data_IF_594821955574
#
_entry.id   IF_594821955574
#
_cell.length_a   1.000
_cell.length_b   1.000
_cell.length_c   1.000
_cell.angle_alpha   90.00
_cell.angle_beta   90.00
_cell.angle_gamma   90.00
#
_symmetry.space_group_name_H-M   'P 1'
#
loop_
_entity.id
_entity.type
_entity.pdbx_description
1 polymer ?
#
# COMPACT_ATOMS: atom_id res chain seq x y z
N UNK A 1 -19.45 -1.27 -9.38
CA UNK A 1 -18.60 -1.64 -8.40
C UNK A 1 -17.37 -0.46 -9.04
N UNK A 2 -16.20 -0.10 -8.17
CA UNK A 2 -15.00 0.54 -8.65
C UNK A 2 -14.16 -0.09 -8.85
N UNK A 3 -13.10 -0.44 -9.76
CA UNK A 3 -12.02 -0.63 -10.24
C UNK A 3 -10.70 -0.03 -9.86
N UNK A 4 -9.55 -0.68 -9.57
CA UNK A 4 -8.69 -0.08 -8.76
C UNK A 4 -7.92 -0.94 -10.00
N UNK A 5 -6.66 -0.58 -10.46
CA UNK A 5 -5.12 -1.56 -11.13
C UNK A 5 -4.21 -1.26 -10.35
N UNK A 6 -3.37 -2.33 -9.56
CA UNK A 6 -2.17 -2.54 -9.38
C UNK A 6 -1.20 -2.12 -10.75
N UNK A 7 -0.43 -0.71 -9.96
CA UNK A 7 0.75 -0.53 -10.95
C UNK A 7 2.43 -0.22 -9.74
N UNK A 8 3.51 -0.61 -11.17
CA UNK A 8 4.64 -0.42 -10.08
C UNK A 8 5.35 0.66 -10.77
N UNK A 9 6.57 0.87 -10.58
CA UNK A 9 7.48 1.63 -11.68
C UNK A 9 8.81 0.91 -11.80
N UNK A 10 8.32 -0.40 -12.11
CA UNK A 10 9.26 -1.19 -12.59
C UNK A 10 8.80 -1.79 -14.20
N UNK A 11 9.43 -2.15 -15.21
CA UNK A 11 9.88 -2.63 -16.69
C UNK A 11 10.55 -3.82 -16.58
N UNK A 12 10.15 -5.33 -17.06
CA UNK A 12 11.38 -6.52 -17.35
C UNK A 12 12.07 -5.93 -18.60
N UNK A 13 13.29 -5.74 -18.63
CA UNK A 13 14.19 -5.49 -19.74
C UNK A 13 14.43 -6.62 -20.84
N UNK A 14 13.61 -7.82 -20.56
CA UNK A 14 13.36 -8.47 -22.02
C UNK A 14 11.54 -8.00 -22.39
N UNK A 15 11.81 -6.73 -22.88
CA UNK A 15 9.89 -6.55 -23.38
C UNK A 15 10.32 -5.47 -24.25
N UNK A 16 9.41 -5.11 -24.78
CA UNK A 16 9.51 -4.24 -25.84
C UNK A 16 8.74 -3.04 -25.65
N UNK A 17 8.55 -3.03 -24.20
CA UNK A 17 8.86 -1.15 -23.34
C UNK A 17 10.00 -1.15 -23.05
N UNK A 18 10.60 -1.61 -22.36
CA UNK A 18 12.35 -1.71 -22.18
C UNK A 18 12.67 -1.32 -22.92
N UNK A 19 12.70 -1.25 -24.13
CA UNK A 19 13.51 -0.99 -25.37
C UNK A 19 12.94 0.64 -25.88
N UNK A 20 11.79 0.63 -25.87
CA UNK A 20 11.13 2.05 -25.91
C UNK A 20 11.91 3.03 -24.90
N UNK A 21 11.42 2.45 -23.95
CA UNK A 21 12.13 3.78 -22.82
C UNK A 21 13.19 3.74 -22.76
N UNK A 22 14.00 2.92 -23.14
CA UNK A 22 15.65 3.50 -22.69
C UNK A 22 15.68 4.04 -24.27
N UNK A 23 15.86 3.88 -25.18
CA UNK A 23 15.63 4.89 -26.04
C UNK A 23 15.44 6.55 -26.00
N UNK A 24 14.54 6.48 -25.13
CA UNK A 24 13.76 8.09 -24.98
C UNK A 24 14.55 8.48 -23.47
N UNK A 25 15.21 7.60 -23.13
CA UNK A 25 15.85 7.76 -21.75
C UNK A 25 15.19 8.01 -20.48
N UNK A 26 13.85 7.22 -20.75
CA UNK A 26 13.22 7.29 -19.49
C UNK A 26 13.50 6.09 -17.95
N UNK A 27 14.29 5.27 -18.48
CA UNK A 27 14.76 4.87 -17.61
C UNK A 27 15.78 5.18 -16.50
N UNK A 28 15.79 4.49 -14.92
CA UNK A 28 17.11 5.10 -14.33
C UNK A 28 18.09 4.67 -14.45
N UNK A 29 19.51 5.12 -14.45
CA UNK A 29 20.58 4.85 -15.11
C UNK A 29 21.03 4.58 -13.64
N UNK A 30 22.57 3.67 -13.50
CA UNK A 30 23.19 3.58 -12.67
C UNK A 30 24.45 4.89 -12.17
N UNK A 31 25.65 4.60 -11.35
CA UNK A 31 26.73 5.86 -11.00
C UNK A 31 27.36 5.63 -12.53
N UNK A 32 27.99 4.54 -13.71
CA UNK A 32 28.32 4.07 -15.03
C UNK A 32 27.80 4.91 -15.98
N UNK A 33 26.40 5.42 -15.52
CA UNK A 33 25.49 6.09 -16.78
C UNK A 33 24.65 4.77 -17.63
N UNK A 34 24.65 3.43 -16.78
CA UNK A 34 23.95 2.44 -18.03
C UNK A 34 22.83 2.70 -17.22
N UNK A 35 21.68 1.84 -17.89
CA UNK A 35 20.27 1.20 -17.62
C UNK A 35 20.55 0.62 -16.24
N UNK A 36 19.88 0.94 -14.90
CA UNK A 36 20.12 0.04 -14.11
C UNK A 36 19.16 -0.90 -14.04
N UNK A 37 19.48 -2.24 -13.64
CA UNK A 37 18.31 -3.49 -13.47
C UNK A 37 19.00 -3.76 -11.71
N UNK A 38 17.80 -3.42 -11.22
CA UNK A 38 17.49 -4.61 -10.01
C UNK A 38 17.08 -5.64 -9.65
N UNK A 39 17.16 -6.20 -8.73
CA UNK A 39 16.45 -7.45 -8.57
C UNK A 39 15.26 -6.77 -7.40
N UNK A 40 14.11 -7.19 -7.83
CA UNK A 40 13.05 -7.16 -6.67
C UNK A 40 12.19 -8.55 -6.48
N UNK A 41 10.62 -8.42 -5.78
CA UNK A 41 10.19 -9.87 -5.55
C UNK A 41 9.99 -10.44 -6.84
N UNK A 42 9.19 -9.97 -8.05
CA UNK A 42 8.65 -10.34 -9.02
C UNK A 42 10.24 -10.03 -10.15
N UNK A 43 11.05 -10.58 -9.46
CA UNK A 43 12.86 -10.80 -10.60
C UNK A 43 13.47 -9.51 -10.76
N UNK A 44 13.44 -9.50 -11.80
CA UNK A 44 14.70 -8.23 -12.40
C UNK A 44 13.90 -7.30 -13.39
N UNK A 45 14.11 -6.05 -12.83
CA UNK A 45 13.37 -5.11 -14.10
C UNK A 45 14.36 -4.17 -13.68
N UNK A 46 14.26 -3.02 -14.75
CA UNK A 46 14.50 -1.66 -14.58
C UNK A 46 13.82 -0.59 -13.92
N UNK A 47 13.90 0.33 -13.37
CA UNK A 47 13.11 1.27 -12.87
C UNK A 47 12.63 2.52 -13.54
N UNK A 48 11.92 2.95 -13.88
CA UNK A 48 11.35 4.08 -14.46
C UNK A 48 12.11 5.61 -13.26
N UNK A 49 12.41 6.28 -14.33
CA UNK A 49 13.24 7.38 -13.72
C UNK A 49 11.93 8.42 -13.56
N UNK A 50 11.23 8.48 -11.99
CA UNK A 50 9.74 9.20 -12.08
C UNK A 50 10.64 10.96 -11.39
N UNK A 51 12.04 11.05 -11.32
CA UNK A 51 12.54 12.28 -10.95
C UNK A 51 12.45 13.44 -12.82
N UNK A 52 12.25 12.58 -13.69
CA UNK A 52 12.03 13.41 -14.76
C UNK A 52 10.82 13.68 -15.01
N UNK A 53 11.02 14.89 -15.49
CA UNK A 53 9.03 15.47 -15.89
C UNK A 53 8.67 14.36 -17.24
N UNK A 54 9.46 14.07 -17.79
CA UNK A 54 9.28 13.50 -19.40
C UNK A 54 8.57 11.93 -18.83
N UNK A 55 9.64 11.23 -17.60
CA UNK A 55 9.29 9.79 -17.62
C UNK A 55 7.69 9.82 -16.68
N UNK A 56 7.68 10.82 -16.03
CA UNK A 56 6.17 11.11 -15.47
C UNK A 56 5.40 11.42 -16.34
N UNK A 57 5.75 12.28 -17.19
CA UNK A 57 4.30 12.47 -18.40
C UNK A 57 3.66 11.16 -19.67
N UNK A 58 4.69 10.21 -19.07
CA UNK A 58 4.73 9.17 -20.31
C UNK A 58 3.96 8.27 -19.05
N UNK A 59 4.64 8.31 -17.99
CA UNK A 59 3.72 7.08 -17.21
C UNK A 59 1.90 8.19 -17.14
N UNK A 60 1.96 8.67 -16.67
CA UNK A 60 0.53 8.98 -16.74
C UNK A 60 0.01 9.55 -17.31
N UNK A 61 0.50 9.13 -19.06
CA UNK A 61 -0.38 8.94 -20.68
C UNK A 61 -0.85 7.53 -20.76
N UNK A 62 -0.16 6.67 -19.51
CA UNK A 62 -0.44 5.47 -19.60
C UNK A 62 -1.76 5.15 -18.48
N UNK A 63 -1.23 6.10 -17.70
CA UNK A 63 -2.97 6.28 -16.38
C UNK A 63 -4.49 6.63 -17.32
N UNK A 64 -3.93 7.33 -18.10
CA UNK A 64 -5.03 8.04 -18.74
C UNK A 64 -6.06 7.58 -19.25
N UNK A 65 -4.84 6.66 -20.26
CA UNK A 65 -5.29 4.99 -21.28
C UNK A 65 -6.07 4.43 -20.57
N UNK A 66 -6.08 4.30 -19.00
CA UNK A 66 -6.12 2.93 -18.06
C UNK A 66 -7.58 3.60 -17.91
N UNK A 67 -8.00 4.96 -17.59
CA UNK A 67 -9.15 5.59 -16.75
C UNK A 67 -9.93 5.30 -18.44
N UNK A 68 -9.32 6.12 -19.68
CA UNK A 68 -10.32 5.68 -20.82
C UNK A 68 -10.75 4.58 -20.47
N UNK A 69 -10.25 3.53 -20.40
CA UNK A 69 -11.06 1.62 -20.17
C UNK A 69 -10.91 1.38 -19.11
N UNK A 70 -11.90 2.69 -18.00
CA UNK A 70 -13.21 2.70 -17.07
C UNK A 70 -12.30 2.18 -15.77
N UNK A 71 -10.68 2.53 -15.66
CA UNK A 71 -10.14 2.19 -14.33
C UNK A 71 -10.49 3.54 -13.65
N UNK A 72 -10.84 3.31 -12.38
CA UNK A 72 -11.61 4.21 -11.46
C UNK A 72 -9.95 5.26 -10.26
N UNK A 73 -9.33 3.79 -9.88
CA UNK A 73 -7.90 4.18 -9.44
C UNK A 73 -6.65 3.23 -9.79
N UNK A 74 -5.51 3.44 -8.65
CA UNK A 74 -4.40 3.32 -8.88
C UNK A 74 -3.80 2.50 -7.61
N UNK A 75 -3.82 1.12 -7.59
CA UNK A 75 -2.81 0.99 -5.82
C UNK A 75 -1.04 0.54 -6.76
N UNK A 76 -0.55 2.47 -6.36
CA UNK A 76 0.49 2.21 -6.65
C UNK A 76 1.93 1.76 -5.71
N UNK A 77 2.43 0.91 -6.56
CA UNK A 77 3.52 0.16 -5.50
C UNK A 77 5.06 0.08 -6.00
N UNK A 78 5.72 -0.48 -4.94
CA UNK A 78 7.45 -0.73 -5.70
C UNK A 78 8.03 0.78 -5.69
N UNK A 79 7.24 2.24 -4.67
CA UNK A 79 8.15 2.98 -4.51
C UNK A 79 8.92 3.25 -3.44
N UNK A 80 9.19 2.39 -2.99
CA UNK A 80 10.51 2.01 -1.83
C UNK A 80 11.65 2.77 -2.20
N UNK A 81 12.05 3.32 -1.13
CA UNK A 81 13.73 4.03 -1.58
C UNK A 81 14.92 3.04 -1.54
N UNK A 82 14.94 1.91 -1.29
CA UNK A 82 15.81 0.74 -1.26
C UNK A 82 16.25 0.22 -2.93
N UNK A 83 14.89 0.43 -3.82
CA UNK A 83 14.75 0.03 -4.73
C UNK A 83 15.48 1.21 -5.59
N UNK A 84 15.45 2.63 -5.39
CA UNK A 84 15.89 3.27 -6.06
C UNK A 84 17.55 3.52 -5.88
N UNK A 85 18.05 3.33 -4.56
CA UNK A 85 19.41 2.92 -4.09
C UNK A 85 20.07 1.61 -4.07
N UNK A 86 19.41 0.97 -4.63
CA UNK A 86 20.19 -0.51 -5.21
C UNK A 86 20.50 -0.11 -6.75
N UNK A 87 19.76 0.70 -7.54
CA UNK A 87 20.24 0.82 -8.91
C UNK A 87 21.57 2.19 -8.77
N UNK A 88 21.10 3.40 -7.99
CA UNK A 88 22.15 4.10 -8.29
C UNK A 88 23.34 4.08 -7.29
N UNK A 89 23.68 3.30 -6.31
CA UNK A 89 24.23 3.12 -5.19
C UNK A 89 24.30 4.62 -4.19
N UNK A 90 23.20 5.42 -4.48
CA UNK A 90 22.99 6.39 -3.06
C UNK A 90 22.91 5.56 -1.79
N UNK A 91 22.93 6.85 -0.84
CA UNK A 91 22.09 6.10 0.47
C UNK A 91 20.61 6.32 0.18
N UNK A 92 19.63 5.21 1.18
CA UNK A 92 18.37 4.96 1.17
C UNK A 92 17.74 6.39 1.87
N UNK A 93 18.79 7.58 2.21
CA UNK A 93 18.19 9.05 2.78
C UNK A 93 17.77 9.41 1.68
N UNK A 94 19.24 9.59 0.60
CA UNK A 94 18.94 10.35 -0.24
C UNK A 94 17.85 10.08 -1.54
N UNK A 95 17.65 8.45 -1.42
CA UNK A 95 16.72 7.53 -2.18
C UNK A 95 15.04 7.95 -2.45
N UNK A 96 15.08 8.47 -0.59
CA UNK A 96 13.62 9.24 -0.31
C UNK A 96 12.98 10.39 -1.63
N UNK A 97 13.54 10.84 -1.90
CA UNK A 97 13.19 11.68 -3.14
C UNK A 97 12.90 10.99 -4.30
N UNK A 98 12.84 10.01 -4.19
CA UNK A 98 12.30 9.10 -5.60
C UNK A 98 10.88 8.51 -5.07
N UNK A 99 10.84 8.59 -3.39
CA UNK A 99 9.85 8.12 -3.19
C UNK A 99 8.81 9.17 -2.80
N UNK A 100 8.95 10.02 -2.65
CA UNK A 100 8.38 11.68 -2.88
C UNK A 100 8.07 11.71 -3.88
N UNK A 101 8.52 11.71 -5.12
CA UNK A 101 8.35 11.70 -6.34
C UNK A 101 7.15 11.09 -7.26
N UNK A 102 7.39 10.15 -7.11
CA UNK A 102 6.05 8.62 -7.11
C UNK A 102 4.83 9.09 -6.62
N UNK A 103 4.99 9.07 -5.18
CA UNK A 103 3.68 9.95 -4.34
C UNK A 103 2.68 10.84 -4.77
N UNK A 104 3.64 12.18 -5.82
CA UNK A 104 3.70 13.02 -6.20
C UNK A 104 2.15 12.90 -7.05
N UNK A 105 3.02 11.84 -8.03
CA UNK A 105 1.94 11.45 -9.08
C UNK A 105 0.64 11.05 -8.81
N UNK A 106 -0.09 10.44 -7.93
CA UNK A 106 -1.00 9.94 -6.78
C UNK A 106 -2.00 11.39 -6.69
N UNK A 107 -1.54 12.57 -6.74
CA UNK A 107 -2.13 14.02 -6.36
C UNK A 107 -2.93 14.16 -7.43
N UNK A 108 -2.78 13.61 -8.48
CA UNK A 108 -3.95 13.83 -9.36
C UNK A 108 -4.94 13.52 -10.02
N UNK A 109 -5.20 12.20 -8.86
CA UNK A 109 -6.22 11.26 -8.81
C UNK A 109 -7.04 10.87 -7.50
N UNK A 110 -8.22 10.73 -7.85
CA UNK A 110 -9.15 10.67 -6.83
C UNK A 110 -8.70 9.64 -6.21
N UNK A 111 -8.91 8.34 -6.72
CA UNK A 111 -8.33 7.24 -5.57
C UNK A 111 -7.22 6.58 -5.91
N UNK A 112 -6.46 6.71 -4.98
CA UNK A 112 -4.89 6.13 -4.81
C UNK A 112 -4.53 5.42 -3.42
N UNK A 113 -3.70 4.25 -3.76
CA UNK A 113 -3.14 3.74 -2.87
C UNK A 113 -1.44 3.49 -2.49
N UNK A 114 -0.81 4.05 -1.87
CA UNK A 114 0.71 3.77 -1.76
C UNK A 114 0.92 3.09 -0.43
N UNK A 115 2.22 1.96 -0.73
CA UNK A 115 2.73 1.29 0.45
C UNK A 115 3.75 1.99 1.04
N UNK A 116 4.76 2.94 0.04
CA UNK A 116 5.83 3.59 0.39
C UNK A 116 5.32 5.38 -0.27
N UNK A 117 5.65 6.27 0.96
CA UNK A 117 5.06 7.56 0.70
C UNK A 117 6.05 8.38 1.49
N UNK A 118 6.62 9.23 1.26
CA UNK A 118 7.31 10.50 1.88
C UNK A 118 6.83 11.77 1.42
N UNK A 119 6.66 12.73 2.77
CA UNK A 119 6.73 13.76 2.93
C UNK A 119 5.03 14.59 1.44
N UNK A 120 3.99 13.33 2.01
CA UNK A 120 2.96 13.92 1.53
C UNK A 120 1.97 13.88 2.95
N UNK A 121 2.43 13.92 3.72
CA UNK A 121 1.45 13.97 5.46
C UNK A 121 0.56 15.53 4.92
N UNK A 122 -0.74 15.42 5.01
CA UNK A 122 -1.54 16.20 4.83
C UNK A 122 -2.66 15.68 3.48
N UNK A 123 -1.75 15.40 2.94
CA UNK A 123 -2.60 15.30 1.73
C UNK A 123 -3.52 13.91 1.42
N UNK A 124 -4.08 14.18 0.23
CA UNK A 124 -6.04 13.09 0.35
C UNK A 124 -4.75 11.88 -0.43
N UNK A 125 -3.44 11.69 -0.48
CA UNK A 125 -3.43 10.39 -0.92
C UNK A 125 -3.85 9.18 0.65
N UNK A 126 -3.87 7.98 0.08
CA UNK A 126 -4.34 6.50 0.92
C UNK A 126 -2.97 5.83 0.90
N UNK A 127 -2.78 6.01 2.16
CA UNK A 127 -1.50 5.10 2.39
C UNK A 127 -1.97 3.48 3.24
N UNK A 128 -1.07 2.46 3.00
CA UNK A 128 -1.35 0.81 3.32
C UNK A 128 -0.27 0.85 3.92
N UNK A 129 -0.20 0.33 5.18
CA UNK A 129 0.82 -0.05 6.04
C UNK A 129 1.91 -1.01 5.16
N UNK A 130 2.72 -1.16 5.19
CA UNK A 130 4.47 -2.65 4.98
C UNK A 130 3.15 -3.79 5.09
N UNK A 131 4.08 -4.21 4.18
CA UNK A 131 3.24 -6.17 4.13
C UNK A 131 3.28 -6.64 5.09
N UNK A 132 2.50 -7.20 5.33
CA UNK A 132 2.29 -7.95 7.32
C UNK A 132 1.95 -9.94 6.72
N UNK A 133 2.80 -10.46 8.32
CA UNK A 133 2.68 -11.45 7.92
C UNK A 133 1.32 -12.03 7.91
N UNK A 134 0.89 -13.38 7.70
CA UNK A 134 0.31 -13.91 7.98
C UNK A 134 0.31 -14.57 9.49
N UNK A 135 0.12 -13.68 11.18
CA UNK A 135 0.88 -14.24 12.11
C UNK A 135 0.42 -13.17 13.19
N UNK A 136 0.39 -13.88 14.51
CA UNK A 136 -0.12 -13.30 15.23
C UNK A 136 0.45 -12.34 16.22
N UNK A 137 1.97 -11.94 15.87
CA UNK A 137 2.61 -11.33 16.22
C UNK A 137 3.23 -9.77 16.01
N UNK A 138 4.35 -9.13 16.16
CA UNK A 138 4.36 -7.77 16.16
C UNK A 138 5.23 -7.56 14.36
N UNK A 139 5.30 -9.37 13.92
CA UNK A 139 5.19 -9.35 12.34
C UNK A 139 4.15 -9.39 11.24
N UNK A 140 2.59 -9.37 12.28
CA UNK A 140 1.62 -9.68 11.74
C UNK A 140 0.44 -8.37 12.20
N UNK A 141 -0.70 -9.63 12.76
CA UNK A 141 -1.68 -8.55 13.92
C UNK A 141 -1.38 -7.89 14.59
N UNK A 142 -0.90 -8.30 15.84
CA UNK A 142 -0.41 -7.32 16.69
C UNK A 142 0.31 -6.06 16.53
N UNK A 143 0.90 -5.54 15.00
CA UNK A 143 1.33 -4.48 14.62
C UNK A 143 0.14 -3.70 13.99
N UNK A 144 -1.07 -4.34 13.65
CA UNK A 144 -1.59 -3.21 12.78
C UNK A 144 -1.85 -1.89 13.47
N UNK A 145 -3.00 -2.01 14.69
CA UNK A 145 -3.33 -0.68 15.30
C UNK A 145 -2.08 -0.05 15.87
N UNK A 146 -1.14 -0.25 16.39
CA UNK A 146 0.31 0.34 16.98
C UNK A 146 0.70 1.50 15.53
N UNK A 147 0.99 0.63 14.47
CA UNK A 147 1.64 1.23 12.92
C UNK A 147 0.28 2.01 12.56
N UNK A 148 -0.52 1.84 12.44
CA UNK A 148 -1.86 2.57 12.38
C UNK A 148 -2.30 3.81 13.22
N UNK A 149 -2.24 3.57 14.75
CA UNK A 149 -1.61 5.03 14.92
C UNK A 149 -0.46 5.90 14.21
N UNK A 150 0.62 5.35 14.49
CA UNK A 150 2.16 5.85 14.34
C UNK A 150 1.41 6.64 12.57
N UNK A 151 1.35 6.02 12.18
CA UNK A 151 0.89 6.72 10.59
C UNK A 151 0.16 7.59 10.38
N UNK A 152 -1.04 7.64 11.75
CA UNK A 152 -1.87 8.64 11.15
C UNK A 152 -1.12 9.89 12.59
N UNK A 153 -0.70 9.55 13.61
CA UNK A 153 0.27 10.40 14.08
C UNK A 153 1.34 11.57 13.27
N UNK A 154 1.89 10.60 12.68
CA UNK A 154 2.56 11.26 11.16
C UNK A 154 2.05 12.12 10.12
N UNK A 155 0.78 12.42 9.84
CA UNK A 155 -0.16 12.81 9.12
C UNK A 155 -0.60 12.46 7.80
N UNK A 156 -0.22 10.76 8.13
CA UNK A 156 -1.38 10.04 6.82
C UNK A 156 -2.26 9.93 7.34
N UNK A 157 -3.01 10.51 7.39
CA UNK A 157 -4.66 10.38 8.30
C UNK A 157 -5.32 9.15 7.48
N UNK A 158 -5.22 8.95 6.15
CA UNK A 158 -6.02 7.80 4.91
C UNK A 158 -5.88 6.51 4.79
N UNK A 159 -5.72 5.47 6.24
CA UNK A 159 -4.63 4.62 6.67
C UNK A 159 -5.38 2.94 6.19
N UNK A 160 -4.53 2.35 5.67
CA UNK A 160 -5.05 0.90 5.44
C UNK A 160 -4.34 0.14 5.95
N UNK A 161 -4.65 -0.79 7.33
CA UNK A 161 -3.94 -1.48 8.33
C UNK A 161 -2.86 -2.97 7.38
N UNK A 162 -2.83 -2.65 6.08
CA UNK A 162 -2.39 -4.23 5.27
C UNK A 162 -3.58 -4.80 4.53
N UNK A 163 -3.48 -5.79 3.76
CA UNK A 163 -4.42 -6.92 3.27
C UNK A 163 -5.15 -7.86 4.87
N UNK A 164 -6.06 -7.90 4.68
CA UNK A 164 -6.82 -8.89 5.73
C UNK A 164 -6.63 -10.14 5.53
N UNK A 165 -5.62 -10.90 6.46
CA UNK A 165 -4.68 -12.01 6.55
C UNK A 165 -3.74 -12.19 6.47
N UNK A 166 -3.05 -10.94 6.11
CA UNK A 166 -1.76 -10.82 5.41
C UNK A 166 -1.64 -10.17 4.24
N UNK A 167 -0.53 -9.56 3.96
CA UNK A 167 0.28 -8.81 2.70
C UNK A 167 1.40 -9.75 1.90
N UNK A 168 1.88 -10.41 2.15
CA UNK A 168 2.65 -11.50 1.86
C UNK A 168 2.38 -12.17 0.77
N UNK A 169 2.80 -12.23 -0.40
CA UNK A 169 2.54 -13.88 -1.61
C UNK A 169 3.06 -14.72 -0.59
N UNK A 170 3.85 -14.93 -0.08
CA UNK A 170 4.82 -16.41 0.06
C UNK A 170 3.67 -16.71 1.65
N UNK A 171 2.39 -16.07 2.03
CA UNK A 171 1.81 -16.61 3.42
C UNK A 171 0.78 -17.35 2.89
N UNK A 172 0.20 -17.15 1.53
CA UNK A 172 -0.98 -17.79 1.05
C UNK A 172 -0.56 -18.88 -0.46
N UNK A 173 0.53 -18.73 -0.85
CA UNK A 173 1.30 -19.58 -2.11
C UNK A 173 2.86 -19.90 -2.05
N UNK A 174 2.40 -21.44 -2.15
CA UNK A 174 3.57 -21.93 -2.17
C UNK A 174 4.46 -21.29 -3.41
N UNK A 175 5.92 -21.02 -2.88
CA UNK A 175 6.92 -20.63 -3.77
C UNK A 175 7.29 -21.22 -4.91
N UNK A 176 6.49 -20.47 -6.26
CA UNK A 176 6.64 -21.14 -7.45
C UNK A 176 5.76 -21.19 -8.25
N UNK A 177 4.70 -21.74 -7.44
CA UNK A 177 2.78 -21.91 -7.40
C UNK A 177 2.03 -20.73 -7.76
N UNK A 178 0.90 -21.34 -7.98
CA UNK A 178 -0.06 -20.50 -7.94
C UNK A 178 -1.14 -21.21 -6.94
N UNK A 179 -0.54 -22.01 -6.63
CA UNK A 179 -1.79 -22.92 -6.03
C UNK A 179 -1.50 -22.45 -4.47
N UNK A 180 -3.02 -21.88 -4.10
CA UNK A 180 -3.36 -21.62 -2.41
C UNK A 180 -2.98 -22.49 -1.67
N UNK A 181 -2.03 -22.07 -0.48
CA UNK A 181 -1.51 -23.18 0.56
C UNK A 181 -3.16 -23.41 1.37
N UNK A 182 -3.16 -24.80 1.91
CA UNK A 182 -4.40 -25.55 2.47
C UNK A 182 -4.25 -25.37 3.97
N UNK A 183 -3.44 -24.32 4.49
CA UNK A 183 -3.30 -24.24 6.29
C UNK A 183 -3.12 -23.14 6.28
N UNK A 184 -4.22 -22.09 6.27
CA UNK A 184 -4.25 -21.02 6.35
C UNK A 184 -4.94 -20.92 7.55
N UNK A 185 -4.01 -19.81 8.70
CA UNK A 185 -4.80 -20.02 10.05
C UNK A 185 -5.87 -19.19 9.95
N UNK A 186 -6.88 -19.96 9.75
CA UNK A 186 -8.80 -19.15 9.56
C UNK A 186 -8.91 -18.16 11.05
N UNK A 187 -8.60 -18.35 11.90
CA UNK A 187 -9.17 -17.68 13.01
C UNK A 187 -8.05 -16.16 12.75
N UNK A 188 -6.96 -16.16 12.61
CA UNK A 188 -6.27 -14.95 12.81
C UNK A 188 -6.16 -14.49 11.48
N UNK A 189 -7.03 -15.38 9.91
CA UNK A 189 -7.67 -13.95 8.76
C UNK A 189 -8.71 -13.79 9.17
N UNK A 190 -9.73 -14.19 10.18
CA UNK A 190 -10.60 -13.55 11.13
C UNK A 190 -10.73 -12.34 11.55
N UNK A 191 -9.45 -12.73 12.36
CA UNK A 191 -9.01 -11.72 13.43
C UNK A 191 -8.76 -10.32 12.54
N UNK A 192 -8.10 -10.72 11.39
CA UNK A 192 -7.64 -9.08 10.67
C UNK A 192 -9.26 -8.50 9.98
N UNK A 193 -9.82 -9.98 9.96
CA UNK A 193 -10.90 -8.40 9.12
C UNK A 193 -11.63 -7.54 10.33
N UNK A 194 -11.86 -7.94 11.38
CA UNK A 194 -12.35 -7.53 12.93
C UNK A 194 -11.91 -6.34 12.93
N UNK A 195 -10.35 -6.31 13.16
CA UNK A 195 -9.41 -5.01 13.32
C UNK A 195 -9.71 -3.99 12.16
N UNK A 196 -9.71 -4.97 10.93
CA UNK A 196 -9.65 -3.75 9.60
C UNK A 196 -10.64 -3.20 9.16
N UNK A 197 -12.08 -3.86 9.74
CA UNK A 197 -13.20 -3.26 9.57
C UNK A 197 -13.30 -1.91 10.05
N UNK A 198 -12.59 -1.24 11.34
CA UNK A 198 -12.58 -0.49 11.79
C UNK A 198 -11.48 0.54 12.05
N UNK A 199 -10.50 0.38 10.73
CA UNK A 199 -9.12 1.26 9.92
C UNK A 199 -10.45 2.64 8.91
N UNK A 200 -10.01 3.29 8.53
CA UNK A 200 -10.42 4.25 7.61
C UNK A 200 -10.37 3.54 6.41
N UNK A 201 -9.64 2.17 6.27
CA UNK A 201 -9.64 1.56 4.71
C UNK A 201 -9.89 -0.26 5.35
N UNK A 202 -9.85 -1.03 4.49
CA UNK A 202 -10.37 -2.21 4.68
C UNK A 202 -10.07 -3.41 3.01
N UNK A 203 -9.00 -3.83 3.25
CA UNK A 203 -8.30 -4.60 1.51
C UNK A 203 -8.50 -6.05 2.17
N UNK A 204 -9.20 -7.45 1.03
CA UNK A 204 -8.69 -8.54 1.40
C UNK A 204 -7.56 -9.03 0.70
N UNK A 205 -6.32 -9.78 0.95
CA UNK A 205 -5.77 -10.03 0.09
C UNK A 205 -6.63 -11.11 -0.41
N UNK A 206 -7.05 -12.20 -0.19
CA UNK A 206 -7.97 -13.08 -1.02
C UNK A 206 -9.51 -13.35 -0.93
N UNK A 207 -10.36 -13.84 -1.78
CA UNK A 207 -11.68 -14.13 -2.06
C UNK A 207 -11.47 -15.07 -0.56
N UNK A 208 -12.11 -14.61 0.47
CA UNK A 208 -12.40 -15.76 2.10
C UNK A 208 -12.81 -16.77 1.52
N UNK A 209 -14.13 -16.87 0.30
CA UNK A 209 -14.60 -17.91 0.27
C UNK A 209 -13.80 -19.05 -0.25
N UNK A 210 -12.33 -18.77 -0.48
CA UNK A 210 -12.06 -19.87 -1.34
C UNK A 210 -10.72 -20.44 -0.25
N UNK A 211 -10.40 -19.60 1.03
CA UNK A 211 -9.35 -20.49 1.23
C UNK A 211 -9.91 -20.47 3.18
N UNK A 212 -11.26 -19.96 3.53
CA UNK A 212 -12.08 -20.35 4.64
C UNK A 212 -13.27 -21.36 4.46
N UNK A 213 -13.29 -22.09 5.76
CA UNK A 213 -14.26 -22.62 5.76
C UNK A 213 -15.23 -22.08 6.17
N UNK A 214 -17.12 -22.07 5.89
CA UNK A 214 -18.24 -21.52 5.96
C UNK A 214 -18.01 -20.81 7.31
N UNK A 215 -17.95 -21.66 8.84
CA UNK A 215 -18.08 -20.77 10.08
C UNK A 215 -17.00 -19.52 10.03
N UNK A 216 -15.88 -19.66 9.26
CA UNK A 216 -14.77 -18.27 9.38
C UNK A 216 -15.31 -17.33 8.31
N UNK A 217 -15.96 -17.88 7.06
CA UNK A 217 -16.44 -17.01 5.98
C UNK A 217 -17.82 -16.12 6.76
N UNK A 218 -18.31 -16.69 6.97
CA UNK A 218 -19.78 -15.96 8.22
C UNK A 218 -19.01 -14.79 8.83
N UNK A 219 -18.06 -15.34 9.80
CA UNK A 219 -16.98 -14.51 10.30
C UNK A 219 -16.82 -13.54 9.79
N UNK A 220 -16.16 -13.55 8.46
CA UNK A 220 -15.87 -12.28 8.09
C UNK A 220 -16.82 -11.54 7.62
N UNK A 221 -17.90 -11.95 7.06
CA UNK A 221 -19.29 -11.10 6.69
C UNK A 221 -19.73 -10.15 8.11
N UNK A 222 -19.78 -11.31 9.41
CA UNK A 222 -19.83 -10.15 10.60
C UNK A 222 -19.12 -8.96 10.81
N UNK A 223 -17.79 -8.98 10.25
CA UNK A 223 -16.65 -8.17 10.29
C UNK A 223 -17.30 -6.85 9.28
N UNK A 224 -17.54 -7.28 7.99
CA UNK A 224 -17.90 -6.23 7.09
C UNK A 224 -19.67 -6.15 7.76
N UNK A 225 -19.88 -6.62 8.35
CA UNK A 225 -21.56 -5.90 8.58
C UNK A 225 -21.06 -5.07 9.89
N UNK A 226 -20.34 -5.33 11.05
CA UNK A 226 -19.56 -4.55 11.56
C UNK A 226 -19.04 -3.09 11.35
N UNK A 227 -18.13 -3.00 9.83
CA UNK A 227 -18.03 -2.13 8.71
C UNK A 227 -18.81 -1.04 8.80
N UNK A 228 -20.30 -1.79 7.79
CA UNK A 228 -21.18 -0.91 7.67
C UNK A 228 -22.03 -0.73 8.56
N UNK A 229 -22.10 -0.89 9.98
CA UNK A 229 -22.70 -0.27 11.08
C UNK A 229 -22.28 1.40 11.28
N UNK A 230 -20.42 1.22 11.26
CA UNK A 230 -19.90 2.23 12.07
C UNK A 230 -19.70 3.24 10.47
N UNK A 231 -20.18 2.54 9.14
CA UNK A 231 -19.70 3.57 8.17
C UNK A 231 -19.96 4.81 8.01
N UNK A 232 -21.04 5.36 8.64
CA UNK A 232 -21.44 7.03 8.85
C UNK A 232 -20.52 7.55 9.62
N UNK A 233 -19.76 7.01 10.75
CA UNK A 233 -18.98 7.49 11.90
C UNK A 233 -17.32 7.78 11.48
N UNK A 234 -17.16 6.73 10.43
CA UNK A 234 -15.99 6.70 9.79
C UNK A 234 -15.89 7.79 9.21
N UNK A 235 -17.05 7.94 8.40
CA UNK A 235 -17.16 8.69 7.21
C UNK A 235 -16.98 10.49 7.93
N UNK A 236 -17.29 10.70 9.02
CA UNK A 236 -17.04 11.66 9.96
C UNK A 236 -15.75 11.91 10.06
N UNK A 237 -15.48 10.94 10.85
CA UNK A 237 -14.09 10.87 11.07
C UNK A 237 -12.78 11.37 9.75
N UNK A 238 -13.15 10.51 8.71
CA UNK A 238 -12.41 10.98 7.42
C UNK A 238 -12.93 12.55 6.85
N UNK A 239 -14.07 13.14 6.78
CA UNK A 239 -14.44 14.16 6.85
C UNK A 239 -13.61 15.20 8.02
N UNK A 240 -13.61 14.93 9.23
CA UNK A 240 -12.52 15.63 10.18
C UNK A 240 -11.24 15.70 9.89
N UNK A 241 -10.88 14.49 9.30
CA UNK A 241 -9.09 14.33 9.06
C UNK A 241 -8.43 14.71 7.44
N UNK A 242 -9.69 15.20 6.58
CA UNK A 242 -9.75 16.17 5.60
C UNK A 242 -9.46 17.45 5.56
N UNK A 243 -9.92 18.05 6.61
CA UNK A 243 -10.04 19.11 6.90
C UNK A 243 -9.24 19.69 8.26
N UNK A 244 -8.87 18.97 9.35
CA UNK A 244 -8.32 19.59 10.13
C UNK A 244 -6.46 19.02 10.32
N UNK A 245 -6.41 17.55 9.91
CA UNK A 245 -5.06 16.93 9.73
C UNK A 245 -5.13 15.90 10.84
N UNK A 246 -6.36 15.88 12.20
CA UNK A 246 -6.60 14.66 13.00
C UNK A 246 -6.37 13.89 12.67
N UNK A 247 -5.67 12.46 13.16
CA UNK A 247 -5.67 11.35 12.83
C UNK A 247 -7.04 10.52 12.71
N UNK A 248 -7.39 9.25 12.13
CA UNK A 248 -8.74 8.71 12.49
C UNK A 248 -8.78 7.48 13.61
N UNK A 249 -7.52 6.80 13.82
CA UNK A 249 -7.27 6.14 14.82
C UNK A 249 -6.70 7.10 15.68
N UNK A 250 -6.72 6.95 16.57
CA UNK A 250 -6.20 7.50 17.43
C UNK A 250 -5.86 6.64 18.94
N UNK A 251 -4.89 6.76 19.83
CA UNK A 251 -4.38 6.02 20.95
C UNK A 251 -5.33 6.96 21.81
N UNK A 252 -5.32 6.39 22.95
CA UNK A 252 -6.23 6.31 24.18
C UNK A 252 -5.56 8.26 25.19
N UNK A 253 -4.27 7.84 24.68
CA UNK A 253 -3.69 9.33 25.41
C UNK A 253 -4.05 10.45 24.36
N UNK A 254 -4.39 10.11 23.41
CA UNK A 254 -4.60 11.52 22.31
C UNK A 254 -5.81 11.41 22.68
N UNK A 255 -6.87 11.25 22.74
CA UNK A 255 -8.39 11.35 23.61
C UNK A 255 -8.45 11.92 24.56
N UNK A 256 -7.29 10.76 25.94
CA UNK A 256 -7.45 11.80 27.18
C UNK A 256 -6.08 11.07 27.55
N UNK A 257 -5.79 12.92 27.48
CA UNK A 257 -4.62 12.97 27.70
C UNK A 257 -3.88 13.27 29.48
N UNK A 258 -3.54 12.81 29.72
CA UNK A 258 -2.37 12.99 31.28
C UNK A 258 -3.58 12.09 31.96
N UNK A 259 -4.18 11.26 32.01
CA UNK A 259 -5.19 10.18 32.27
C UNK A 259 -4.21 8.59 32.76
N UNK A 260 -3.09 8.91 32.22
CA UNK A 260 -1.69 7.67 32.37
C UNK A 260 -2.03 6.65 31.07
N UNK A 261 -2.53 7.12 29.85
CA UNK A 261 -2.79 5.82 28.84
C UNK A 261 -1.72 5.83 27.81
N UNK A 262 -0.35 6.82 28.31
CA UNK A 262 0.20 6.59 27.42
C UNK A 262 0.99 5.09 27.10
N UNK A 263 0.70 4.00 27.87
CA UNK A 263 1.08 3.18 27.79
C UNK A 263 0.45 2.11 27.20
N UNK A 264 -1.05 2.37 27.21
CA UNK A 264 -1.91 1.27 26.97
C UNK A 264 -2.14 1.30 25.47
N UNK A 265 -1.62 -0.06 24.32
CA UNK A 265 -1.74 -0.10 23.38
C UNK A 265 -2.76 -0.98 23.18
#
# INVERSE_FOLDING_TARGET
FKVMVWLVPFVSPDSTTFRLLESQGLLLRNSKGEVGITRWWDGYSALLNVLSHHTVRWFKEGLEKLREMGVDGFKMDGGDPEHFAQVTGESVAEALRYTEAFAAIGLDYDMTEYRACWKHAGTHLTQRLCDKNHAWDTTGLASLIPNGIAQGLSGYAFGCPDMIGGGQYSDFYELGTLEPRCDVDQELFVRYAQVSALFPMMQFSLAPWRVLDMRHHIACIEAIDMRKLYAGYIATLVSEAATTGRPILRSMEFVFPHQGYAGIQ
#
